data_IF_230686430569
#
_entry.id   IF_230686430569
#
_cell.length_a   1.000
_cell.length_b   1.000
_cell.length_c   1.000
_cell.angle_alpha   90.00
_cell.angle_beta   90.00
_cell.angle_gamma   90.00
#
_symmetry.space_group_name_H-M   'P 1'
#
loop_
_entity.id
_entity.type
_entity.pdbx_description
1 polymer ?
#
# COMPACT_ATOMS: atom_id res chain seq x y z
N UNK A 1 8.55 -4.88 -20.99
CA UNK A 1 8.17 -5.01 -19.58
C UNK A 1 7.89 -4.19 -18.88
N UNK A 2 7.47 -4.16 -18.07
CA UNK A 2 7.42 -3.55 -16.70
C UNK A 2 7.86 -4.54 -15.58
N UNK A 3 8.76 -4.34 -15.20
CA UNK A 3 9.43 -5.81 -14.19
C UNK A 3 9.93 -5.32 -12.95
N UNK A 4 9.41 -5.87 -11.85
CA UNK A 4 10.37 -5.70 -10.33
C UNK A 4 11.30 -6.87 -10.11
N UNK A 5 12.78 -6.01 -9.82
CA UNK A 5 13.74 -7.26 -9.51
C UNK A 5 13.57 -7.52 -8.14
N UNK A 6 13.49 -8.76 -7.59
CA UNK A 6 13.01 -9.41 -6.17
C UNK A 6 14.21 -10.26 -6.03
N UNK A 7 14.82 -10.64 -4.61
CA UNK A 7 15.98 -11.65 -4.17
C UNK A 7 16.26 -12.53 -4.89
N UNK A 8 15.01 -13.46 -5.43
CA UNK A 8 14.91 -14.73 -6.10
C UNK A 8 13.77 -15.00 -7.47
N UNK A 9 13.49 -14.14 -7.85
CA UNK A 9 12.55 -13.68 -8.72
C UNK A 9 12.91 -12.22 -9.45
N UNK A 10 12.55 -12.05 -11.08
CA UNK A 10 11.82 -10.83 -11.55
C UNK A 10 10.46 -11.25 -11.89
N UNK A 11 9.37 -10.47 -11.38
CA UNK A 11 8.04 -10.13 -11.39
C UNK A 11 7.69 -9.59 -12.42
N UNK A 12 6.71 -9.77 -13.53
CA UNK A 12 6.16 -8.34 -14.39
C UNK A 12 4.95 -7.83 -14.18
N UNK A 13 5.26 -6.78 -13.47
CA UNK A 13 4.10 -5.88 -12.89
C UNK A 13 3.05 -5.70 -14.19
N UNK A 14 3.61 -5.50 -15.11
CA UNK A 14 2.89 -5.27 -17.15
C UNK A 14 3.83 -5.68 -17.89
N UNK A 15 3.20 -6.30 -19.04
CA UNK A 15 3.82 -7.44 -19.66
C UNK A 15 2.93 -7.13 -21.43
N UNK A 16 3.43 -6.84 -22.24
CA UNK A 16 2.51 -7.28 -23.47
C UNK A 16 3.54 -8.07 -24.80
N UNK A 17 2.47 -8.54 -25.22
CA UNK A 17 3.57 -9.82 -26.20
C UNK A 17 4.28 -11.12 -25.70
N UNK A 18 3.89 -11.16 -24.28
CA UNK A 18 4.40 -12.18 -23.33
C UNK A 18 3.26 -12.70 -22.58
N UNK A 19 2.74 -13.97 -23.29
CA UNK A 19 1.63 -14.52 -22.97
C UNK A 19 1.89 -15.57 -22.00
N UNK A 20 0.67 -15.24 -20.81
CA UNK A 20 0.99 -16.22 -19.64
C UNK A 20 2.11 -16.56 -18.83
N UNK A 21 3.02 -15.33 -18.45
CA UNK A 21 4.36 -15.07 -17.81
C UNK A 21 4.28 -14.00 -17.09
N UNK A 22 4.29 -14.56 -15.63
CA UNK A 22 4.27 -13.24 -14.61
C UNK A 22 5.40 -13.33 -13.88
N UNK A 23 6.09 -14.14 -14.25
CA UNK A 23 7.67 -14.10 -13.53
C UNK A 23 8.28 -15.15 -14.30
N UNK A 24 9.48 -14.59 -13.66
CA UNK A 24 10.42 -15.93 -14.15
C UNK A 24 11.58 -15.66 -13.32
N UNK A 25 12.51 -16.73 -12.92
CA UNK A 25 13.73 -16.64 -11.96
C UNK A 25 14.62 -15.47 -12.40
N UNK A 26 15.22 -15.12 -11.06
CA UNK A 26 16.64 -13.78 -11.26
C UNK A 26 17.50 -14.50 -11.56
N UNK A 27 17.86 -14.86 -13.39
CA UNK A 27 19.01 -15.24 -14.07
C UNK A 27 20.01 -14.45 -14.53
N UNK A 28 21.27 -13.73 -14.29
CA UNK A 28 21.63 -12.98 -14.85
C UNK A 28 21.82 -12.90 -16.46
N UNK A 29 22.51 -11.26 -16.47
CA UNK A 29 21.76 -10.97 -18.26
C UNK A 29 21.35 -10.36 -18.33
N UNK A 30 19.96 -10.28 -18.40
CA UNK A 30 18.68 -9.65 -18.71
C UNK A 30 18.44 -8.77 -17.46
N UNK A 31 17.28 -8.50 -16.90
CA UNK A 31 16.47 -7.59 -15.65
C UNK A 31 17.37 -7.83 -14.61
N UNK A 32 18.25 -9.10 -14.07
CA UNK A 32 18.78 -8.89 -12.60
C UNK A 32 19.89 -8.69 -13.00
N UNK A 33 20.52 -8.19 -14.17
CA UNK A 33 21.77 -7.70 -14.55
C UNK A 33 21.67 -5.96 -14.65
N UNK A 34 20.68 -5.86 -15.41
CA UNK A 34 20.14 -4.36 -16.05
C UNK A 34 19.86 -3.42 -14.42
N UNK A 35 19.17 -4.05 -13.84
CA UNK A 35 19.00 -3.70 -12.45
C UNK A 35 21.00 -2.87 -11.53
N UNK A 36 21.87 -3.43 -11.96
CA UNK A 36 23.19 -3.04 -11.20
C UNK A 36 23.89 -1.75 -12.06
N UNK A 37 22.62 -1.49 -13.35
CA UNK A 37 23.43 -0.13 -13.81
C UNK A 37 22.15 1.26 -14.16
N UNK A 38 23.02 2.08 -13.74
CA UNK A 38 22.15 4.05 -13.75
C UNK A 38 21.95 4.11 -15.17
N UNK A 39 22.47 3.57 -15.89
CA UNK A 39 21.84 4.12 -17.29
C UNK A 39 21.13 2.49 -18.34
N UNK A 40 20.72 2.96 -19.47
CA UNK A 40 20.03 2.22 -20.11
C UNK A 40 21.81 0.82 -20.65
N UNK A 41 20.62 -0.48 -20.02
CA UNK A 41 21.48 -1.46 -20.60
C UNK A 41 20.78 -2.18 -21.51
N UNK A 42 21.83 -2.34 -23.01
CA UNK A 42 21.49 -2.52 -24.04
C UNK A 42 22.68 -4.33 -24.46
N UNK A 43 21.29 -5.25 -24.41
CA UNK A 43 22.23 -6.76 -25.56
C UNK A 43 21.75 -6.63 -26.77
N UNK A 44 22.63 -6.53 -27.91
CA UNK A 44 22.12 -5.85 -29.30
C UNK A 44 21.49 -7.78 -29.91
N UNK A 45 22.74 -8.48 -29.31
CA UNK A 45 22.28 -10.11 -29.92
C UNK A 45 22.48 -10.92 -28.30
N UNK A 46 21.84 -11.59 -28.08
CA UNK A 46 21.68 -12.26 -26.84
C UNK A 46 22.20 -13.18 -27.12
N UNK A 47 22.06 -14.14 -28.18
CA UNK A 47 22.69 -15.12 -28.13
C UNK A 47 24.61 -15.30 -28.18
N UNK A 48 24.87 -14.22 -28.50
CA UNK A 48 26.06 -13.64 -29.22
C UNK A 48 26.92 -12.92 -28.18
N UNK A 49 26.12 -12.43 -27.15
CA UNK A 49 26.53 -11.54 -26.03
C UNK A 49 26.68 -12.42 -24.83
N UNK A 50 27.84 -12.64 -24.06
CA UNK A 50 28.13 -13.39 -22.84
C UNK A 50 27.57 -13.21 -22.17
N UNK A 51 27.43 -12.54 -21.52
CA UNK A 51 26.39 -11.73 -20.16
C UNK A 51 24.97 -12.82 -19.90
N UNK A 52 24.35 -12.75 -21.50
CA UNK A 52 22.86 -13.16 -21.47
C UNK A 52 22.89 -14.31 -22.19
N UNK A 53 23.82 -14.98 -22.60
CA UNK A 53 23.38 -16.36 -23.44
C UNK A 53 23.30 -17.51 -22.92
N UNK A 54 23.72 -17.42 -21.03
CA UNK A 54 23.18 -18.27 -20.67
C UNK A 54 21.96 -18.29 -19.86
N UNK A 55 21.38 -16.97 -20.63
CA UNK A 55 20.04 -16.96 -19.16
C UNK A 55 18.61 -17.85 -20.21
N UNK A 56 17.92 -18.22 -19.24
CA UNK A 56 16.86 -19.26 -20.17
C UNK A 56 15.58 -18.64 -20.73
N UNK A 57 15.37 -17.21 -20.87
CA UNK A 57 14.61 -16.48 -21.78
C UNK A 57 15.71 -16.45 -23.31
N UNK A 58 16.74 -16.69 -23.25
CA UNK A 58 17.57 -16.68 -24.15
C UNK A 58 17.80 -17.90 -25.09
N UNK A 59 17.37 -19.10 -23.95
CA UNK A 59 18.34 -20.60 -24.55
C UNK A 59 16.95 -21.42 -24.58
N UNK A 60 15.97 -20.62 -23.94
CA UNK A 60 14.48 -21.57 -23.97
C UNK A 60 13.59 -21.33 -25.25
N UNK A 61 12.19 -21.39 -25.27
CA UNK A 61 11.05 -21.44 -26.40
C UNK A 61 10.99 -19.86 -26.29
N UNK A 62 11.14 -18.80 -25.89
CA UNK A 62 11.30 -17.63 -25.92
C UNK A 62 12.35 -17.09 -26.77
N UNK A 63 13.59 -17.28 -27.16
CA UNK A 63 14.63 -17.34 -28.10
C UNK A 63 14.66 -16.15 -27.98
N UNK A 64 14.88 -15.19 -26.93
CA UNK A 64 15.39 -13.70 -26.91
C UNK A 64 16.56 -13.20 -27.69
N UNK A 65 16.69 -12.97 -28.24
CA UNK A 65 18.08 -12.24 -29.21
C UNK A 65 17.94 -10.99 -29.11
N UNK A 66 17.01 -9.72 -28.74
CA UNK A 66 17.28 -8.24 -28.33
C UNK A 66 16.53 -7.61 -27.02
N UNK A 67 17.45 -7.38 -26.36
CA UNK A 67 17.24 -6.82 -25.09
C UNK A 67 17.52 -5.65 -24.87
N UNK A 68 16.95 -4.82 -24.59
CA UNK A 68 17.05 -2.73 -23.87
C UNK A 68 16.48 -3.10 -22.61
N UNK A 69 16.58 -2.13 -21.45
CA UNK A 69 16.25 -1.48 -20.37
C UNK A 69 16.77 -0.82 -19.86
N UNK A 70 15.90 0.30 -19.30
CA UNK A 70 16.21 2.02 -18.59
C UNK A 70 15.84 1.08 -17.20
N UNK A 71 16.24 1.65 -15.86
CA UNK A 71 16.07 0.99 -14.62
C UNK A 71 15.13 1.84 -13.93
N UNK A 72 14.35 1.55 -13.12
CA UNK A 72 13.32 1.83 -12.39
C UNK A 72 13.61 2.36 -10.92
N UNK A 73 14.62 3.60 -10.81
CA UNK A 73 15.18 4.25 -9.85
C UNK A 73 14.36 5.33 -9.26
N UNK A 74 14.03 4.36 -7.53
CA UNK A 74 13.52 5.94 -6.66
C UNK A 74 14.77 7.12 -6.39
N UNK A 75 13.70 7.70 -5.54
CA UNK A 75 14.75 9.05 -5.71
C UNK A 75 15.43 9.64 -4.44
N UNK A 76 16.01 8.13 -4.00
CA UNK A 76 17.04 7.86 -3.26
C UNK A 76 18.17 7.08 -3.85
N UNK A 77 17.98 6.74 -4.65
CA UNK A 77 18.83 6.40 -5.74
C UNK A 77 18.54 4.48 -5.60
N UNK A 78 17.86 3.95 -4.96
CA UNK A 78 17.51 2.66 -5.12
C UNK A 78 16.61 2.12 -6.63
N UNK A 79 17.24 1.25 -7.40
CA UNK A 79 16.88 0.36 -8.10
C UNK A 79 15.65 -0.56 -7.84
N UNK A 80 14.63 -0.64 -8.31
CA UNK A 80 13.41 -1.43 -7.76
C UNK A 80 13.19 -2.34 -9.08
N UNK A 81 13.67 -2.24 -10.63
CA UNK A 81 13.29 -3.21 -11.43
C UNK A 81 13.40 -2.30 -12.88
N UNK A 82 13.05 -2.34 -13.56
CA UNK A 82 13.03 -2.16 -15.02
C UNK A 82 12.25 -2.53 -16.03
N UNK A 83 12.26 -0.86 -16.98
CA UNK A 83 10.79 -1.13 -18.16
C UNK A 83 12.22 -1.62 -19.50
N UNK A 84 11.45 -2.88 -19.95
CA UNK A 84 12.77 -3.16 -21.27
C UNK A 84 11.78 -3.29 -22.11
N UNK A 85 12.45 -3.81 -23.20
CA UNK A 85 11.53 -3.89 -25.02
C UNK A 85 12.88 -5.43 -25.09
N UNK A 86 11.90 -6.14 -25.21
CA UNK A 86 12.78 -7.13 -25.94
C UNK A 86 11.72 -8.28 -27.12
N UNK A 87 13.54 -8.58 -27.73
CA UNK A 87 12.74 -9.17 -29.30
C UNK A 87 13.44 -10.55 -29.17
N UNK A 88 12.89 -11.13 -30.74
CA UNK A 88 13.53 -12.16 -30.96
C UNK A 88 14.29 -12.49 -31.87
N UNK A 89 14.75 -11.31 -32.51
CA UNK A 89 15.77 -10.61 -33.41
C UNK A 89 16.68 -9.75 -32.65
N UNK A 90 17.94 -9.97 -33.13
CA UNK A 90 18.81 -8.90 -32.88
C UNK A 90 18.85 -7.41 -33.43
N UNK A 91 19.06 -6.50 -32.37
CA UNK A 91 18.80 -4.86 -33.01
C UNK A 91 19.45 -4.18 -32.53
N UNK A 92 19.70 -2.60 -32.80
CA UNK A 92 20.61 -1.73 -32.11
C UNK A 92 19.58 -0.51 -32.01
N UNK A 93 19.59 -0.49 -30.93
CA UNK A 93 18.70 1.03 -30.64
C UNK A 93 19.06 2.38 -31.05
N UNK A 94 18.78 2.78 -31.25
CA UNK A 94 19.11 4.76 -31.57
C UNK A 94 19.42 5.23 -30.47
N UNK A 95 19.62 6.48 -29.87
CA UNK A 95 19.69 7.66 -28.98
C UNK A 95 18.50 7.59 -28.56
N UNK A 96 17.89 7.82 -29.65
CA UNK A 96 16.42 8.56 -28.70
C UNK A 96 15.15 7.18 -28.62
N UNK A 97 15.57 6.29 -29.03
CA UNK A 97 15.10 5.17 -28.21
C UNK A 97 15.38 5.00 -27.15
N UNK A 98 16.41 4.95 -26.73
CA UNK A 98 16.66 4.68 -25.12
C UNK A 98 16.46 6.22 -24.46
N UNK A 99 16.57 6.87 -24.69
CA UNK A 99 16.04 8.89 -24.15
C UNK A 99 14.46 7.56 -23.79
N UNK A 100 13.43 7.44 -25.27
CA UNK A 100 12.37 7.47 -24.81
C UNK A 100 11.90 6.06 -23.69
N UNK A 101 13.18 5.20 -23.48
CA UNK A 101 12.52 4.17 -22.98
C UNK A 101 13.44 4.52 -21.25
N UNK A 102 13.92 5.67 -21.12
CA UNK A 102 14.49 6.14 -20.14
C UNK A 102 12.83 7.30 -19.54
N UNK A 103 12.60 7.70 -20.43
CA UNK A 103 11.25 8.61 -19.85
C UNK A 103 10.06 7.43 -19.35
N UNK A 104 9.96 6.78 -20.16
CA UNK A 104 9.11 5.43 -19.99
C UNK A 104 9.15 5.25 -18.75
N UNK A 105 10.62 4.80 -18.17
CA UNK A 105 11.11 4.51 -16.41
C UNK A 105 10.77 5.42 -15.67
N UNK A 106 11.03 6.79 -15.80
CA UNK A 106 10.75 7.90 -15.38
C UNK A 106 9.38 7.87 -14.82
N UNK A 107 8.21 7.99 -15.55
CA UNK A 107 6.87 7.78 -15.64
C UNK A 107 6.07 6.93 -14.87
N UNK A 108 7.00 5.62 -14.79
CA UNK A 108 6.52 4.65 -14.31
C UNK A 108 7.16 4.71 -12.83
N UNK A 109 7.68 5.35 -12.35
CA UNK A 109 8.41 6.05 -11.05
C UNK A 109 7.51 6.93 -10.43
N UNK A 110 7.25 7.36 -11.25
CA UNK A 110 5.93 8.72 -10.57
C UNK A 110 4.85 8.10 -10.32
N UNK A 111 4.44 6.94 -11.26
CA UNK A 111 2.65 6.55 -10.76
C UNK A 111 3.32 5.82 -9.93
N UNK A 112 4.04 4.72 -9.63
CA UNK A 112 4.33 4.39 -8.28
C UNK A 112 4.56 4.99 -7.13
N UNK A 113 5.07 6.41 -6.95
CA UNK A 113 4.95 7.45 -5.99
C UNK A 113 3.69 7.65 -5.65
N UNK A 114 3.19 8.32 -6.95
CA UNK A 114 1.59 8.97 -6.86
C UNK A 114 0.77 8.03 -5.70
N UNK A 115 1.10 6.30 -5.86
CA UNK A 115 0.28 5.35 -5.63
C UNK A 115 0.41 5.01 -4.25
N UNK A 116 1.65 5.21 -3.91
CA UNK A 116 2.69 4.93 -2.46
C UNK A 116 1.58 6.35 -1.75
N UNK A 117 1.50 7.68 -2.09
CA UNK A 117 1.59 8.50 -1.57
C UNK A 117 0.08 8.68 -1.41
N UNK A 118 -0.76 8.48 -2.29
CA UNK A 118 -1.78 7.69 -1.81
C UNK A 118 -2.57 6.49 -1.07
N UNK A 119 -1.97 5.41 -0.84
CA UNK A 119 -1.76 4.80 0.57
C UNK A 119 -1.91 5.27 1.61
N UNK A 120 -0.60 5.85 1.93
CA UNK A 120 -0.45 6.37 3.07
C UNK A 120 -1.50 7.28 3.66
N UNK A 121 -1.95 8.37 2.65
CA UNK A 121 -2.68 8.75 3.30
C UNK A 121 -4.03 8.24 3.21
N UNK A 122 -4.34 7.71 2.83
CA UNK A 122 -5.49 6.25 3.13
C UNK A 122 -5.70 5.67 4.51
N UNK A 123 -4.49 4.94 5.01
CA UNK A 123 -4.38 4.16 5.98
C UNK A 123 -3.85 5.24 7.47
N UNK A 124 -3.02 6.52 7.17
CA UNK A 124 -3.28 8.06 8.18
C UNK A 124 -4.71 8.11 8.43
N UNK A 125 -6.03 8.16 7.55
CA UNK A 125 -6.98 8.50 7.82
C UNK A 125 -7.99 7.41 8.31
N UNK A 126 -7.23 6.04 8.22
CA UNK A 126 -8.15 4.87 8.56
C UNK A 126 -7.56 5.06 10.66
N UNK A 127 -6.34 4.85 10.34
CA UNK A 127 -5.58 4.70 11.76
C UNK A 127 -6.06 5.99 13.08
N UNK A 128 -6.50 7.60 12.19
CA UNK A 128 -7.34 8.68 13.15
C UNK A 128 -8.32 8.34 13.69
N UNK A 129 -9.39 7.76 12.75
CA UNK A 129 -10.54 7.31 12.67
C UNK A 129 -10.67 6.72 13.83
N UNK A 130 -9.86 5.42 13.79
CA UNK A 130 -10.06 4.26 14.70
C UNK A 130 -9.52 4.68 15.95
N UNK A 131 -8.52 5.75 16.20
CA UNK A 131 -8.09 6.61 17.22
C UNK A 131 -9.28 7.01 18.17
N UNK A 132 -9.71 8.08 17.08
CA UNK A 132 -10.44 8.99 17.69
C UNK A 132 -12.22 7.90 18.13
N UNK A 133 -12.83 6.78 17.19
CA UNK A 133 -13.40 5.96 17.84
C UNK A 133 -13.19 5.55 19.04
N UNK A 134 -12.15 5.08 19.49
CA UNK A 134 -11.15 4.57 20.25
C UNK A 134 -11.50 5.42 21.75
N UNK A 135 -10.82 6.43 21.68
CA UNK A 135 -10.97 7.97 22.35
C UNK A 135 -12.79 7.93 22.79
N UNK A 136 -13.46 7.81 22.22
CA UNK A 136 -14.78 8.67 22.27
C UNK A 136 -15.45 7.33 22.75
N UNK A 137 -15.08 5.80 22.49
CA UNK A 137 -15.98 4.84 23.41
C UNK A 137 -15.18 5.03 24.83
N UNK A 138 -13.91 5.59 24.95
CA UNK A 138 -13.29 5.10 26.60
C UNK A 138 -13.94 6.38 27.23
N UNK A 139 -14.20 7.38 27.16
CA UNK A 139 -14.96 8.67 27.09
C UNK A 139 -16.57 8.57 27.51
N UNK A 140 -17.19 8.11 26.90
CA UNK A 140 -18.61 7.78 27.37
C UNK A 140 -18.36 6.79 28.21
N UNK A 141 -17.92 6.06 28.26
CA UNK A 141 -17.80 4.81 29.36
C UNK A 141 -17.53 5.69 30.86
N UNK A 142 -16.52 6.57 30.75
CA UNK A 142 -16.11 7.39 32.01
C UNK A 142 -17.53 8.37 32.26
N UNK A 143 -18.11 9.08 31.28
CA UNK A 143 -19.58 9.62 31.60
C UNK A 143 -20.44 9.19 32.45
N UNK A 144 -20.56 7.68 32.32
CA UNK A 144 -22.06 7.00 33.33
C UNK A 144 -21.37 6.38 34.28
N UNK A 145 -21.77 6.69 35.64
CA UNK A 145 -21.51 6.35 37.08
C UNK A 145 -21.29 4.80 36.81
N UNK A 146 -20.18 4.28 37.74
CA UNK A 146 -19.90 2.50 37.25
C UNK A 146 -21.16 2.47 38.28
N UNK A 147 -21.86 2.41 38.95
CA UNK A 147 -22.89 2.36 39.93
C UNK A 147 -23.32 3.40 40.35
N UNK A 148 -25.03 2.64 40.63
CA UNK A 148 -25.55 3.62 40.90
C UNK A 148 -25.93 3.63 42.83
N UNK A 149 -26.21 4.70 43.35
CA UNK A 149 -26.10 5.02 44.48
C UNK A 149 -27.38 4.39 45.10
N UNK A 150 -27.47 4.36 46.66
CA UNK A 150 -28.10 3.69 47.40
C UNK A 150 -28.97 4.98 47.83
N UNK A 151 -30.30 4.83 47.39
CA UNK A 151 -31.48 6.40 47.48
C UNK A 151 -32.33 6.04 48.51
N UNK A 152 -31.92 6.00 49.79
CA UNK A 152 -33.33 6.24 50.83
C UNK A 152 -34.61 6.41 50.72
N UNK A 153 -35.35 5.50 50.47
CA UNK A 153 -36.80 5.61 50.09
C UNK A 153 -37.18 5.03 48.36
N UNK A 154 -36.06 4.95 47.61
CA UNK A 154 -36.13 4.88 45.76
C UNK A 154 -35.43 3.19 45.52
N UNK A 155 -35.99 2.92 44.60
CA UNK A 155 -35.31 1.57 43.88
C UNK A 155 -34.52 2.63 42.55
N UNK A 156 -33.11 2.76 43.01
CA UNK A 156 -33.10 3.08 41.50
C UNK A 156 -32.22 1.58 40.53
N UNK A 157 -32.45 1.70 39.20
CA UNK A 157 -31.84 1.23 38.54
C UNK A 157 -31.49 1.91 36.70
N UNK A 158 -30.34 1.55 35.86
CA UNK A 158 -30.30 2.30 34.60
C UNK A 158 -29.76 0.96 33.76
N UNK A 159 -30.41 0.66 32.90
CA UNK A 159 -29.92 0.24 31.21
C UNK A 159 -29.52 1.45 30.18
N UNK A 160 -28.45 1.16 29.61
CA UNK A 160 -27.72 1.77 29.00
C UNK A 160 -27.43 1.12 27.47
N UNK A 161 -28.48 0.95 26.63
CA UNK A 161 -28.24 0.61 25.26
C UNK A 161 -28.06 1.18 24.38
N UNK A 162 -27.24 1.43 23.30
CA UNK A 162 -26.64 2.01 21.49
C UNK A 162 -27.20 1.34 21.15
N UNK A 163 -27.72 1.72 20.19
CA UNK A 163 -28.43 1.00 19.09
C UNK A 163 -27.70 0.33 17.78
N UNK A 164 -26.53 0.32 18.46
CA UNK A 164 -25.35 -0.35 17.81
C UNK A 164 -24.05 -0.87 18.84
N UNK A 165 -23.16 -1.54 18.67
CA UNK A 165 -22.30 -2.16 19.31
C UNK A 165 -20.77 -1.27 19.12
N UNK A 166 -20.74 -0.99 17.36
CA UNK A 166 -19.93 -0.32 17.15
C UNK A 166 -19.92 1.10 16.82
N UNK A 167 -20.73 1.42 17.29
CA UNK A 167 -21.35 2.96 17.52
C UNK A 167 -21.05 3.89 18.53
N UNK A 168 -20.73 4.78 18.96
CA UNK A 168 -20.59 5.34 20.29
C UNK A 168 -21.87 6.65 20.59
N UNK A 169 -22.73 5.59 21.82
CA UNK A 169 -23.99 6.37 21.64
C UNK A 169 -24.03 7.86 22.70
N UNK A 170 -24.63 8.83 22.80
CA UNK A 170 -24.54 10.37 22.79
C UNK A 170 -25.13 10.62 24.53
N UNK A 171 -25.91 9.47 25.07
CA UNK A 171 -26.42 9.62 26.06
C UNK A 171 -25.62 9.52 27.84
N UNK A 172 -26.11 10.53 27.92
CA UNK A 172 -25.19 10.23 29.46
C UNK A 172 -26.10 10.23 30.61
N UNK A 173 -26.08 9.94 32.21
CA UNK A 173 -26.48 10.10 32.82
C UNK A 173 -25.45 10.12 33.97
N UNK A 174 -26.56 11.28 35.60
CA UNK A 174 -25.52 11.10 36.60
C UNK A 174 -27.13 10.67 37.99
N UNK A 175 -26.45 10.39 38.72
CA UNK A 175 -27.24 10.57 40.05
C UNK A 175 -26.70 10.85 41.73
N UNK A 176 -26.64 12.22 42.11
CA UNK A 176 -25.88 12.98 43.34
C UNK A 176 -26.84 13.41 43.97
N UNK A 177 -26.20 13.51 45.41
CA UNK A 177 -26.61 13.84 46.54
C UNK A 177 -26.85 15.29 46.75
N UNK A 178 -27.64 15.80 47.17
CA UNK A 178 -27.42 17.43 47.46
C UNK A 178 -27.68 17.42 49.20
N UNK A 179 -28.23 18.68 49.62
CA UNK A 179 -28.30 18.80 50.84
C UNK A 179 -29.30 18.69 51.89
N UNK A 180 -29.64 18.39 52.43
CA UNK A 180 -30.68 18.54 53.61
C UNK A 180 -31.46 16.96 52.82
N UNK A 181 -30.86 15.44 52.36
CA UNK A 181 -30.93 14.67 52.37
C UNK A 181 -32.02 14.24 50.50
N UNK A 182 -31.95 15.37 50.20
CA UNK A 182 -32.16 15.73 48.43
C UNK A 182 -31.42 14.97 47.74
N UNK A 183 -31.50 14.61 46.68
CA UNK A 183 -30.71 14.20 45.44
C UNK A 183 -31.14 14.52 44.03
N UNK A 184 -30.71 15.23 42.89
CA UNK A 184 -30.70 15.23 41.85
C UNK A 184 -30.33 14.35 40.73
N UNK A 185 -31.12 13.87 40.26
CA UNK A 185 -30.52 13.39 38.67
C UNK A 185 -30.33 14.25 37.31
N UNK A 186 -29.28 13.90 36.86
CA UNK A 186 -28.93 14.07 35.09
C UNK A 186 -29.62 13.52 34.40
N UNK A 187 -29.99 13.24 33.03
CA UNK A 187 -29.94 13.02 32.02
C UNK A 187 -29.99 13.81 30.60
N UNK A 188 -28.78 13.49 29.61
CA UNK A 188 -28.48 14.27 28.90
C UNK A 188 -28.30 13.56 27.74
N UNK A 189 -29.29 13.83 26.47
CA UNK A 189 -28.92 13.50 24.96
C UNK A 189 -28.45 13.75 24.40
N UNK A 190 -27.17 13.42 23.70
CA UNK A 190 -26.27 14.45 22.64
C UNK A 190 -26.97 13.82 21.20
N UNK A 191 -27.96 14.67 20.83
CA UNK A 191 -28.55 14.60 19.51
C UNK A 191 -27.41 14.54 18.16
N UNK A 192 -27.67 13.38 17.71
CA UNK A 192 -27.14 13.46 16.15
C UNK A 192 -26.81 11.88 16.04
N UNK A 193 -27.03 10.72 16.65
CA UNK A 193 -26.35 9.23 16.21
C UNK A 193 -27.51 8.37 17.21
N UNK A 194 -29.07 8.61 16.86
CA UNK A 194 -29.90 7.74 17.69
C UNK A 194 -30.35 6.75 16.72
#
# INVERSE_FOLDING_TARGET
>A
TVSIVDTDRVWFKAAHGLHGVTETARAPGLCASAILHDEPYVVADAAADPRAIANPLVRGGLGVRFYAAAPVTTPDGQCLGVVDVLDTRPRNPTAGQLEALQDLAALVMDELELRLSAFRTVAAERDRRAEAERLARVLQRTLLPPALPDVPGLHVAAAYHTASTDEVGGDFYDLFPLDDGRWAFFLGDVCGKG
#
